data_IF_174705937649
#
_entry.id   IF_174705937649
#
_cell.length_a   1.000
_cell.length_b   1.000
_cell.length_c   1.000
_cell.angle_alpha   90.00
_cell.angle_beta   90.00
_cell.angle_gamma   90.00
#
_symmetry.space_group_name_H-M   'P 1'
#
loop_
_entity.id
_entity.type
_entity.pdbx_description
1 polymer ?
#
# COMPACT_ATOMS: atom_id res chain seq x y z
N UNK A 1 6.42 1.42 -7.81
CA UNK A 1 7.26 2.26 -6.78
C UNK A 1 6.82 3.44 -6.70
N UNK A 2 6.10 4.49 -5.77
CA UNK A 2 5.38 3.47 -4.75
C UNK A 2 4.58 4.79 -4.14
N UNK A 3 3.45 4.32 -3.29
CA UNK A 3 2.99 4.72 -2.08
C UNK A 3 4.16 5.26 -1.06
N UNK A 4 5.39 4.83 -1.05
CA UNK A 4 6.16 5.51 0.16
C UNK A 4 7.07 6.52 -1.21
N UNK A 5 7.72 6.18 -2.22
CA UNK A 5 8.53 7.34 -2.82
C UNK A 5 8.14 8.25 -3.54
N UNK A 6 6.14 8.54 -3.29
CA UNK A 6 5.91 9.49 -4.11
C UNK A 6 6.20 9.88 -5.59
N UNK A 7 6.30 9.55 -6.22
CA UNK A 7 6.01 9.25 -7.87
C UNK A 7 5.09 9.05 -8.13
N UNK A 8 4.09 8.30 -7.91
CA UNK A 8 3.09 7.81 -8.06
C UNK A 8 2.94 6.85 -9.30
N UNK A 9 3.37 5.87 -9.23
CA UNK A 9 3.54 4.39 -9.91
C UNK A 9 3.48 3.04 -9.09
N UNK A 10 2.14 3.08 -9.02
CA UNK A 10 1.73 1.63 -8.10
C UNK A 10 2.50 0.38 -8.40
N UNK A 11 2.88 0.14 -9.47
CA UNK A 11 3.16 -1.14 -9.73
C UNK A 11 4.85 -1.26 -10.19
N UNK A 12 5.96 -0.28 -10.15
CA UNK A 12 6.92 0.07 -11.11
C UNK A 12 8.16 -0.05 -9.80
N UNK A 13 8.61 -1.56 -9.03
CA UNK A 13 9.61 -1.32 -8.09
C UNK A 13 10.97 -0.77 -8.25
N UNK A 14 10.88 0.26 -9.24
CA UNK A 14 12.30 1.49 -9.41
C UNK A 14 13.67 0.82 -9.11
N UNK A 15 13.73 -0.94 -9.16
CA UNK A 15 14.80 -1.55 -8.68
C UNK A 15 15.11 -1.69 -7.38
N UNK A 16 14.15 -1.09 -6.38
CA UNK A 16 13.98 -1.11 -5.06
C UNK A 16 12.99 -2.08 -4.23
N UNK A 17 12.98 -3.50 -4.51
CA UNK A 17 11.89 -4.53 -3.79
C UNK A 17 11.48 -4.36 -2.51
N UNK A 18 12.27 -3.35 -1.78
CA UNK A 18 11.38 -3.26 -0.29
C UNK A 18 10.33 -2.14 -0.27
N UNK A 19 10.43 -1.26 -1.70
CA UNK A 19 9.28 -0.33 -1.42
C UNK A 19 8.01 -0.61 -1.72
N UNK A 20 6.99 0.01 -1.16
CA UNK A 20 5.50 -0.21 -1.25
C UNK A 20 4.87 0.33 -2.62
N UNK A 21 4.46 -1.55 -2.94
CA UNK A 21 3.55 -1.29 -4.85
C UNK A 21 2.68 -2.23 -4.16
N UNK A 22 1.33 -2.03 -5.80
CA UNK A 22 0.31 -2.90 -5.65
C UNK A 22 0.59 -4.08 -5.01
N UNK A 23 1.75 -4.87 -5.54
CA UNK A 23 1.93 -6.32 -4.89
C UNK A 23 1.97 -6.30 -3.20
N UNK A 24 2.92 -5.53 -2.66
CA UNK A 24 2.60 -5.49 -1.52
C UNK A 24 1.13 -5.55 -0.88
N UNK A 25 0.39 -4.97 -1.52
CA UNK A 25 -0.96 -5.13 -1.02
C UNK A 25 -1.75 -6.21 -1.79
N UNK A 26 -1.40 -6.97 -2.82
CA UNK A 26 -2.23 -7.97 -3.40
C UNK A 26 -1.61 -9.37 -2.36
N UNK A 27 -0.09 -9.25 -1.73
CA UNK A 27 0.00 -10.74 -1.19
C UNK A 27 -0.35 -10.01 0.65
N UNK A 28 -0.84 -8.80 0.79
CA UNK A 28 -1.25 -8.56 1.95
C UNK A 28 -2.91 -9.04 2.36
N UNK A 29 -3.73 -8.94 1.27
CA UNK A 29 -5.00 -8.47 1.14
C UNK A 29 -5.39 -10.13 0.80
N UNK A 30 -4.27 -11.26 0.09
CA UNK A 30 -4.52 -12.94 -0.19
C UNK A 30 -3.92 -13.51 1.40
N UNK A 31 -3.23 -12.86 2.31
CA UNK A 31 -2.83 -12.98 3.27
C UNK A 31 -3.68 -13.03 4.72
N UNK A 32 -4.95 -12.36 4.60
CA UNK A 32 -6.49 -11.62 5.14
C UNK A 32 -7.18 -12.09 4.58
N UNK A 33 -7.35 -13.03 3.66
CA UNK A 33 -8.41 -13.51 3.24
C UNK A 33 -9.50 -12.06 3.01
N UNK A 34 -8.81 -11.32 2.48
CA UNK A 34 -9.64 -9.32 1.68
C UNK A 34 -9.14 -9.37 0.54
N UNK A 35 -9.85 -8.18 -0.16
CA UNK A 35 -9.70 -7.90 -1.39
C UNK A 35 -8.40 -7.05 -1.15
N UNK A 36 -8.10 -6.55 -2.36
CA UNK A 36 -6.80 -5.56 -2.73
C UNK A 36 -7.31 -3.82 -2.40
N UNK A 37 -8.90 -3.82 -2.64
CA UNK A 37 -9.40 -2.49 -2.14
C UNK A 37 -9.32 -2.58 -0.61
N UNK A 38 -10.18 -3.07 0.00
CA UNK A 38 -10.23 -3.47 1.40
C UNK A 38 -8.68 -3.47 2.38
N UNK A 39 -7.53 -3.74 1.63
CA UNK A 39 -6.34 -4.42 2.64
C UNK A 39 -5.99 -2.56 2.32
N UNK A 40 -6.34 -1.86 0.64
CA UNK A 40 -6.19 -0.19 0.72
C UNK A 40 -6.55 1.08 1.45
N UNK A 41 -7.80 0.60 1.60
CA UNK A 41 -8.61 1.21 2.30
C UNK A 41 -8.30 1.26 4.44
N UNK A 42 -8.14 -0.17 4.49
CA UNK A 42 -7.54 -0.39 6.25
C UNK A 42 -6.70 0.42 6.34
N UNK A 43 -5.56 0.64 5.08
CA UNK A 43 -4.20 1.09 5.27
C UNK A 43 -4.35 2.22 5.31
N UNK A 44 -5.55 2.96 4.33
CA UNK A 44 -5.05 4.61 4.10
C UNK A 44 -6.02 4.72 5.81
N UNK A 45 -6.66 4.73 6.44
CA UNK A 45 -7.48 4.52 7.38
C UNK A 45 -6.63 4.44 8.79
N UNK A 46 -5.75 3.45 8.90
CA UNK A 46 -4.29 3.91 9.87
C UNK A 46 -3.38 4.78 9.48
N UNK A 47 -3.09 5.08 8.27
CA UNK A 47 -2.08 6.55 7.88
C UNK A 47 -3.10 7.22 8.48
N UNK A 48 -4.25 7.65 7.82
CA UNK A 48 -4.77 9.30 8.59
C UNK A 48 -5.04 8.94 10.20
N UNK A 49 -5.10 8.26 10.67
CA UNK A 49 -5.04 8.18 12.32
C UNK A 49 -3.87 8.21 12.86
N UNK A 50 -2.88 8.06 12.09
CA UNK A 50 -1.30 7.67 12.73
C UNK A 50 -0.74 9.29 12.37
N UNK A 51 -1.56 9.91 11.41
CA UNK A 51 -1.11 11.60 10.69
C UNK A 51 -1.80 12.32 11.21
N UNK A 52 -3.03 12.11 12.02
CA UNK A 52 -3.50 13.05 12.31
C UNK A 52 -4.23 13.72 11.46
N UNK A 53 -4.07 13.20 10.38
CA UNK A 53 -5.58 13.86 9.34
C UNK A 53 -6.78 13.15 9.24
N UNK A 54 -7.75 13.82 9.00
CA UNK A 54 -9.15 13.68 9.30
C UNK A 54 -9.90 13.28 8.02
#
# INVERSE_FOLDING_TARGET
>A
MCYNCGCELPHGDMGHPQNITDKTFEEAAKAMDQSVEEAKKETLKLLQKQLGEK
#
